data_IF_432310622574
#
_entry.id   IF_432310622574
#
_cell.length_a   1.000
_cell.length_b   1.000
_cell.length_c   1.000
_cell.angle_alpha   90.00
_cell.angle_beta   90.00
_cell.angle_gamma   90.00
#
_symmetry.space_group_name_H-M   'P 1'
#
loop_
_entity.id
_entity.type
_entity.pdbx_description
1 polymer ?
#
# COMPACT_ATOMS: atom_id res chain seq x y z
N UNK A 1 28.18 11.33 -1.43
CA UNK A 1 27.15 10.74 -1.92
C UNK A 1 26.56 12.27 -0.95
N UNK A 2 25.27 12.70 -1.43
CA UNK A 2 24.73 13.30 -0.64
C UNK A 2 23.64 14.48 -1.43
N UNK A 3 21.85 14.20 -1.38
CA UNK A 3 21.45 15.09 -1.49
C UNK A 3 21.57 16.08 -0.23
N UNK A 4 21.50 17.35 -0.52
CA UNK A 4 22.04 18.62 0.11
C UNK A 4 24.01 18.32 0.34
N UNK A 5 24.60 18.03 -0.50
CA UNK A 5 25.95 17.72 -0.53
C UNK A 5 26.77 18.97 -0.42
N UNK A 6 26.24 19.91 -0.98
CA UNK A 6 26.87 21.74 -0.82
C UNK A 6 26.97 22.02 0.78
N UNK A 7 26.12 21.67 1.55
CA UNK A 7 25.92 22.02 2.46
C UNK A 7 26.86 21.52 3.99
N UNK A 8 27.40 20.45 3.73
CA UNK A 8 28.25 19.73 4.57
C UNK A 8 29.73 20.70 5.02
N UNK A 9 29.55 21.90 5.91
CA UNK A 9 30.56 22.77 6.54
C UNK A 9 31.85 22.22 7.41
N UNK A 10 32.78 21.98 6.91
CA UNK A 10 33.71 21.39 7.69
C UNK A 10 34.10 22.94 8.71
N UNK A 11 34.10 22.48 9.69
CA UNK A 11 34.50 23.43 11.10
C UNK A 11 35.84 23.03 11.55
N UNK A 12 36.42 23.43 12.11
CA UNK A 12 38.14 23.39 13.01
C UNK A 12 37.98 21.93 13.58
N UNK A 13 36.66 21.13 14.25
CA UNK A 13 37.06 20.56 14.98
C UNK A 13 35.94 19.21 14.80
N UNK A 14 34.94 19.56 13.79
CA UNK A 14 33.93 18.53 13.14
C UNK A 14 33.41 19.16 11.53
N UNK A 15 33.06 17.90 11.50
CA UNK A 15 32.16 17.54 10.08
C UNK A 15 30.48 18.19 9.96
N UNK A 16 30.39 19.21 9.93
CA UNK A 16 28.47 19.40 10.07
C UNK A 16 28.05 19.16 8.77
N UNK A 17 27.06 18.16 9.15
CA UNK A 17 26.40 17.32 8.12
C UNK A 17 24.83 17.80 8.49
N UNK A 18 24.09 17.69 7.74
CA UNK A 18 23.07 18.05 7.46
C UNK A 18 21.94 16.97 7.60
N UNK A 19 21.63 17.02 9.15
CA UNK A 19 20.62 15.71 9.93
C UNK A 19 19.31 15.57 9.23
N UNK A 20 18.94 16.35 8.39
CA UNK A 20 17.69 16.49 7.73
C UNK A 20 17.11 15.26 7.22
N UNK A 21 17.54 14.41 6.40
CA UNK A 21 17.71 13.07 5.74
C UNK A 21 17.42 12.26 7.45
N UNK A 22 18.52 11.83 8.15
CA UNK A 22 18.33 11.22 9.57
C UNK A 22 16.84 11.42 9.91
N UNK A 23 16.82 12.53 10.33
CA UNK A 23 15.41 13.13 10.49
C UNK A 23 13.90 12.65 9.89
N UNK A 24 13.72 12.85 8.51
CA UNK A 24 13.10 11.93 7.78
C UNK A 24 13.62 10.10 8.07
N UNK A 25 14.22 9.19 7.68
CA UNK A 25 14.21 8.22 7.98
C UNK A 25 13.77 7.43 9.38
N UNK A 26 13.69 8.59 10.47
CA UNK A 26 13.61 8.05 11.81
C UNK A 26 12.32 8.23 11.94
N UNK A 27 11.35 8.89 11.16
CA UNK A 27 10.37 9.71 11.38
C UNK A 27 10.09 10.78 12.07
N UNK A 28 11.20 11.34 13.01
CA UNK A 28 10.66 12.49 13.55
C UNK A 28 10.42 13.76 12.95
N UNK A 29 10.34 13.76 11.96
CA UNK A 29 9.86 14.92 10.65
C UNK A 29 9.32 14.24 9.54
N UNK A 30 8.41 14.97 8.55
CA UNK A 30 7.60 14.78 7.78
C UNK A 30 8.36 15.93 6.49
N UNK A 31 9.12 14.91 5.23
CA UNK A 31 9.79 15.46 3.78
C UNK A 31 8.78 17.18 3.70
N UNK A 32 9.20 18.18 3.44
CA UNK A 32 8.81 19.37 2.69
C UNK A 32 8.37 19.34 1.27
N UNK A 33 7.32 19.22 1.03
CA UNK A 33 6.47 19.26 -0.26
C UNK A 33 6.21 20.30 -0.66
N UNK A 34 6.50 21.61 -0.26
CA UNK A 34 6.25 22.61 -0.89
C UNK A 34 7.01 23.27 -1.93
N UNK A 35 6.47 23.99 -3.25
CA UNK A 35 7.59 23.75 -4.02
C UNK A 35 8.09 24.57 -3.77
N UNK A 36 10.08 24.69 -4.88
CA UNK A 36 10.93 25.45 -4.21
C UNK A 36 12.02 25.07 -3.96
N UNK A 37 13.23 25.48 -3.78
CA UNK A 37 14.30 24.73 -3.88
C UNK A 37 14.62 23.64 -2.97
N UNK A 38 13.70 24.01 -1.41
CA UNK A 38 13.53 23.04 -0.49
C UNK A 38 12.39 21.97 -0.40
N UNK A 39 11.93 21.79 -1.38
CA UNK A 39 11.18 20.60 -1.22
C UNK A 39 12.15 19.37 -2.01
N UNK A 40 11.81 18.87 -0.66
CA UNK A 40 12.48 17.24 -0.46
C UNK A 40 11.80 16.27 -1.10
N UNK A 41 10.58 16.02 -1.67
CA UNK A 41 10.21 15.07 -2.78
C UNK A 41 10.78 15.22 -3.29
N UNK A 42 10.66 16.40 -4.29
CA UNK A 42 11.13 16.38 -5.61
C UNK A 42 12.49 16.78 -5.88
N UNK A 43 13.79 16.50 -4.61
CA UNK A 43 14.70 16.81 -4.63
C UNK A 43 15.25 15.23 -4.73
N UNK A 44 14.30 14.05 -3.89
CA UNK A 44 14.41 12.81 -3.61
C UNK A 44 13.59 12.01 -5.63
N UNK A 45 13.04 12.80 -5.53
CA UNK A 45 12.45 11.97 -7.44
C UNK A 45 13.74 12.83 -8.15
N UNK A 46 14.21 13.71 -8.32
CA UNK A 46 14.82 14.23 -9.47
C UNK A 46 16.66 13.04 -9.49
N UNK A 47 16.54 12.49 -8.68
CA UNK A 47 17.77 11.28 -8.10
C UNK A 47 17.79 9.90 -8.18
N UNK A 48 15.90 9.69 -7.27
CA UNK A 48 15.42 8.20 -7.51
C UNK A 48 14.27 8.24 -7.72
N UNK A 49 13.79 8.17 -9.52
CA UNK A 49 12.55 8.49 -9.87
C UNK A 49 11.12 7.91 -9.52
N UNK A 50 10.10 8.07 -9.31
CA UNK A 50 9.10 7.00 -8.49
C UNK A 50 9.32 7.42 -6.67
N UNK A 51 9.98 8.03 -5.97
CA UNK A 51 9.72 8.70 -4.98
C UNK A 51 8.59 9.25 -4.56
N UNK A 52 8.36 10.28 -5.26
CA UNK A 52 7.43 11.32 -4.76
C UNK A 52 6.16 10.65 -4.75
N UNK A 53 5.78 9.38 -5.76
CA UNK A 53 4.65 8.45 -5.58
C UNK A 53 4.20 7.63 -4.37
N UNK A 54 5.34 7.21 -3.83
CA UNK A 54 4.97 6.89 -2.48
C UNK A 54 4.48 8.01 -0.90
N UNK A 55 5.46 9.20 -1.76
CA UNK A 55 4.95 10.02 -0.25
C UNK A 55 3.63 10.75 -0.85
N UNK A 56 3.09 11.22 -1.65
CA UNK A 56 1.93 11.97 -2.15
C UNK A 56 0.48 10.63 -2.56
N UNK A 57 1.15 9.51 -2.37
CA UNK A 57 -0.05 7.91 -2.34
C UNK A 57 -1.20 8.56 -1.83
N UNK A 58 -2.50 8.00 -2.32
CA UNK A 58 -3.84 8.44 -1.70
C UNK A 58 -4.33 7.46 -0.17
N UNK A 59 -3.03 6.61 -0.08
CA UNK A 59 -3.57 5.40 1.16
C UNK A 59 -3.02 6.21 2.55
N UNK A 60 -2.14 7.49 2.64
CA UNK A 60 -1.98 7.99 3.38
C UNK A 60 -3.41 8.58 4.13
N UNK A 61 -4.32 9.08 3.34
CA UNK A 61 -5.45 9.56 3.60
C UNK A 61 -6.36 8.75 4.61
N UNK A 62 -6.34 7.77 3.79
CA UNK A 62 -7.39 6.20 4.59
C UNK A 62 -6.98 5.83 5.69
N UNK A 63 -5.22 6.03 5.48
CA UNK A 63 -4.77 5.48 6.99
C UNK A 63 -4.51 6.32 7.44
N UNK A 64 -4.79 7.50 8.01
CA UNK A 64 -5.41 8.50 8.72
C UNK A 64 -6.72 9.20 9.51
N UNK A 65 -7.22 7.70 8.87
CA UNK A 65 -8.93 8.26 9.09
C UNK A 65 -9.14 9.11 8.69
N UNK A 66 -9.02 10.20 7.60
CA UNK A 66 -9.93 10.64 6.68
C UNK A 66 -11.09 10.13 6.83
N UNK A 67 -12.47 11.14 6.49
CA UNK A 67 -13.58 10.96 5.69
C UNK A 67 -13.63 10.59 4.70
N UNK A 68 -13.41 9.63 4.08
CA UNK A 68 -13.60 10.16 2.60
C UNK A 68 -15.05 8.81 2.04
N UNK A 69 -15.92 9.65 1.12
CA UNK A 69 -17.27 8.99 0.59
C UNK A 69 -16.77 7.93 -1.06
N UNK A 70 -18.16 7.68 -1.35
CA UNK A 70 -17.39 6.82 -2.69
C UNK A 70 -16.95 7.08 -3.97
N UNK A 71 -16.74 8.18 -4.45
CA UNK A 71 -16.48 9.21 -5.19
C UNK A 71 -14.94 9.85 -4.97
N UNK A 72 -14.99 9.94 -3.53
CA UNK A 72 -13.05 10.62 -3.38
C UNK A 72 -11.98 8.89 -3.26
N UNK A 73 -12.88 7.69 -3.16
CA UNK A 73 -12.00 6.89 -3.55
C UNK A 73 -12.10 6.21 -5.09
N UNK A 74 -13.05 6.11 -5.46
CA UNK A 74 -13.04 6.59 -7.21
C UNK A 74 -11.97 7.44 -7.54
N UNK A 75 -12.21 8.60 -7.29
CA UNK A 75 -10.73 9.39 -7.67
C UNK A 75 -9.15 8.79 -7.22
N UNK A 76 -9.49 8.37 -6.29
CA UNK A 76 -8.29 8.25 -5.41
C UNK A 76 -7.39 7.43 -6.12
N UNK A 77 -8.34 5.85 -6.79
CA UNK A 77 -7.92 4.82 -7.54
C UNK A 77 -7.53 5.16 -8.71
N UNK A 78 -7.76 6.27 -9.51
CA UNK A 78 -7.92 6.92 -10.77
C UNK A 78 -6.23 7.44 -10.91
N UNK A 79 -5.46 7.57 -9.77
CA UNK A 79 -4.54 8.27 -9.55
C UNK A 79 -3.05 7.02 -9.42
N UNK A 80 -3.55 6.13 -9.35
CA UNK A 80 -3.02 4.75 -9.36
C UNK A 80 -2.32 4.58 -10.95
N UNK A 81 -1.37 3.69 -10.72
CA UNK A 81 -0.16 3.16 -12.12
C UNK A 81 -0.58 3.03 -12.94
N UNK A 82 -0.96 3.05 -14.27
CA UNK A 82 -1.14 2.71 -15.42
C UNK A 82 -2.05 1.12 -15.54
N UNK A 83 -0.97 0.37 -15.39
CA UNK A 83 -1.33 -0.85 -15.22
C UNK A 83 -2.02 -1.49 -14.07
N UNK A 84 -2.29 -0.74 -12.84
CA UNK A 84 -3.60 -1.12 -11.84
C UNK A 84 -5.02 -0.20 -12.21
N UNK A 85 -4.94 0.97 -12.89
CA UNK A 85 -5.48 1.56 -13.51
C UNK A 85 -6.70 1.40 -14.57
N UNK A 86 -5.47 0.15 -15.39
CA UNK A 86 -6.79 -0.49 -16.74
C UNK A 86 -7.23 -1.46 -16.01
N UNK A 87 -7.03 -2.54 -15.00
CA UNK A 87 -7.81 -3.31 -14.65
C UNK A 87 -9.04 -3.09 -13.39
N UNK A 88 -9.01 -2.19 -12.92
CA UNK A 88 -9.96 -1.31 -11.86
C UNK A 88 -11.32 -0.42 -13.60
N UNK A 89 -10.84 -0.28 -14.54
CA UNK A 89 -11.45 1.13 -15.17
C UNK A 89 -11.77 0.67 -16.59
N UNK A 90 -13.07 0.79 -17.08
CA UNK A 90 -13.66 0.71 -18.47
C UNK A 90 -12.03 1.55 -19.23
N UNK A 91 -11.40 0.83 -20.29
CA UNK A 91 -10.80 1.61 -21.36
C UNK A 91 -10.60 2.74 -21.50
N UNK A 92 -12.15 2.79 -22.27
CA UNK A 92 -12.86 3.85 -22.68
C UNK A 92 -13.60 4.68 -21.99
N UNK A 93 -14.58 5.97 -22.16
CA UNK A 93 -16.06 6.07 -21.49
C UNK A 93 -16.85 6.11 -22.43
N UNK A 94 -18.07 5.60 -22.25
CA UNK A 94 -19.49 5.53 -22.81
C UNK A 94 -19.61 6.67 -23.44
N UNK A 95 -20.66 6.73 -24.83
CA UNK A 95 -21.38 7.57 -24.90
C UNK A 95 -21.56 8.89 -23.96
N UNK A 96 -21.37 9.91 -23.93
CA UNK A 96 -22.01 10.78 -23.07
C UNK A 96 -21.11 10.81 -21.65
N UNK A 97 -20.17 10.05 -21.55
CA UNK A 97 -19.14 10.31 -20.42
C UNK A 97 -18.27 10.64 -20.87
N UNK A 98 -17.89 11.54 -19.56
CA UNK A 98 -16.11 12.27 -19.58
C UNK A 98 -15.33 11.33 -18.76
N UNK A 99 -15.32 10.26 -18.35
CA UNK A 99 -14.60 9.49 -17.37
C UNK A 99 -15.15 7.86 -17.68
N UNK A 100 -13.90 6.89 -18.00
CA UNK A 100 -14.42 5.82 -18.30
C UNK A 100 -14.61 4.90 -16.47
N UNK A 101 -15.94 4.31 -16.45
CA UNK A 101 -16.34 3.72 -15.05
C UNK A 101 -15.84 2.76 -14.78
N UNK A 102 -15.74 2.24 -13.46
CA UNK A 102 -15.11 1.37 -12.61
C UNK A 102 -15.66 0.17 -12.75
N UNK A 103 -14.73 -0.97 -13.21
CA UNK A 103 -15.55 -2.44 -13.48
C UNK A 103 -15.73 -2.99 -12.23
N UNK A 104 -16.56 -4.07 -12.37
CA UNK A 104 -16.79 -4.98 -11.26
C UNK A 104 -15.28 -5.17 -11.05
N UNK A 105 -15.15 -5.61 -9.44
CA UNK A 105 -13.65 -6.28 -8.77
C UNK A 105 -14.07 -7.59 -8.58
N UNK A 106 -13.47 -8.49 -9.59
CA UNK A 106 -13.53 -9.90 -9.95
C UNK A 106 -12.43 -10.86 -9.67
N UNK A 107 -12.63 -11.83 -9.63
CA UNK A 107 -11.33 -13.03 -9.08
C UNK A 107 -10.55 -12.84 -9.84
N UNK A 108 -10.43 -12.58 -11.60
CA UNK A 108 -9.63 -12.04 -12.49
C UNK A 108 -8.76 -10.77 -12.57
N UNK A 109 -9.49 -9.80 -12.21
CA UNK A 109 -8.76 -8.75 -12.05
C UNK A 109 -8.00 -8.49 -10.27
N UNK A 110 -8.41 -9.56 -9.77
CA UNK A 110 -7.72 -9.38 -7.96
C UNK A 110 -6.38 -10.47 -7.98
N UNK A 111 -6.96 -11.54 -9.03
CA UNK A 111 -5.19 -12.51 -9.19
C UNK A 111 -4.17 -11.48 -10.05
N UNK A 112 -4.93 -10.46 -11.22
CA UNK A 112 -4.12 -9.89 -12.07
C UNK A 112 -3.34 -8.85 -11.14
N UNK A 113 -3.52 -7.89 -10.18
CA UNK A 113 -3.44 -7.50 -9.21
C UNK A 113 -2.58 -7.92 -8.62
N UNK A 114 -2.77 -9.45 -7.59
CA UNK A 114 -1.76 -10.06 -7.04
C UNK A 114 -0.69 -10.55 -8.08
N UNK A 115 -0.57 -10.97 -9.45
CA UNK A 115 0.10 -10.66 -10.22
C UNK A 115 1.54 -9.56 -10.02
N UNK A 116 0.30 -8.14 -10.39
CA UNK A 116 1.40 -6.82 -10.69
C UNK A 116 2.24 -6.96 -9.53
N UNK A 117 1.85 -7.15 -8.11
CA UNK A 117 2.58 -6.99 -6.79
C UNK A 117 3.15 -5.86 -6.74
N UNK A 118 2.61 -4.72 -7.26
CA UNK A 118 3.30 -3.46 -6.96
C UNK A 118 3.14 -2.59 -5.64
N UNK A 119 3.52 -1.31 -5.40
CA UNK A 119 2.89 -0.88 -4.20
C UNK A 119 1.82 -0.21 -4.38
N UNK A 120 1.45 0.28 -5.84
CA UNK A 120 0.09 1.05 -6.12
C UNK A 120 -1.04 -0.41 -6.32
N UNK A 121 -0.74 -1.61 -6.32
CA UNK A 121 -1.63 -2.69 -6.09
C UNK A 121 -1.76 -2.73 -4.71
N UNK A 122 -1.26 -2.70 -3.57
CA UNK A 122 -1.33 -2.71 -2.48
C UNK A 122 -2.24 -1.76 -2.14
N UNK A 123 -1.85 -0.24 -2.48
CA UNK A 123 -2.50 0.83 -2.40
C UNK A 123 -4.07 0.57 -3.13
N UNK A 124 -4.68 -0.09 -4.26
CA UNK A 124 -5.71 -0.33 -4.83
C UNK A 124 -6.41 -1.70 -3.55
N UNK A 125 -5.75 -2.51 -3.43
CA UNK A 125 -6.59 -3.34 -2.46
C UNK A 125 -7.08 -3.12 -0.76
N UNK A 126 -6.03 -1.95 -0.35
CA UNK A 126 -6.59 -0.93 0.13
C UNK A 126 -7.33 -0.21 0.18
N UNK A 127 -7.84 0.90 -1.01
CA UNK A 127 -8.37 1.75 -0.99
C UNK A 127 -9.94 0.81 -1.48
N UNK A 128 -9.69 -0.13 -2.02
CA UNK A 128 -10.97 -0.65 -2.33
C UNK A 128 -11.78 -1.44 -1.03
N UNK A 129 -10.91 -1.86 0.02
CA UNK A 129 -11.65 -2.17 1.50
C UNK A 129 -12.17 -1.01 2.25
N UNK A 130 -11.40 -0.04 1.53
CA UNK A 130 -11.92 1.06 2.30
C UNK A 130 -13.48 1.75 1.29
N UNK A 131 -13.31 1.30 0.47
CA UNK A 131 -14.95 2.09 -0.50
C UNK A 131 -15.65 1.07 -0.29
N UNK A 132 -15.35 -0.48 0.12
CA UNK A 132 -16.51 -1.36 0.58
C UNK A 132 -17.26 -1.00 1.90
N UNK A 133 -16.69 -0.02 2.83
CA UNK A 133 -17.07 -0.17 4.38
C UNK A 133 -18.21 1.47 3.53
N UNK A 134 -17.79 2.34 2.85
CA UNK A 134 -18.87 3.34 2.29
C UNK A 134 -20.14 2.48 1.36
N UNK A 135 -20.08 1.74 0.91
CA UNK A 135 -20.49 1.14 -0.20
C UNK A 135 -21.68 -0.19 0.70
N UNK A 136 -21.00 -0.65 1.65
CA UNK A 136 -21.24 -1.81 2.40
C UNK A 136 -21.89 -2.48 1.66
N UNK A 137 -20.61 -3.36 1.35
CA UNK A 137 -20.20 -4.66 0.02
C UNK A 137 -19.19 -5.61 0.97
N UNK A 138 -19.49 -6.64 1.40
CA UNK A 138 -18.52 -7.66 2.39
C UNK A 138 -18.49 -8.50 1.28
N UNK A 139 -18.59 -8.75 -0.16
CA UNK A 139 -18.05 -10.00 -1.16
C UNK A 139 -16.46 -8.54 -2.15
N UNK A 140 -16.83 -7.30 -2.21
CA UNK A 140 -15.73 -6.31 -2.49
C UNK A 140 -14.52 -6.33 -1.39
N UNK A 141 -14.84 -6.41 0.01
CA UNK A 141 -14.21 -6.06 0.77
C UNK A 141 -13.10 -8.02 1.00
N UNK A 142 -13.76 -8.85 0.97
CA UNK A 142 -12.85 -10.08 0.88
C UNK A 142 -12.10 -9.84 -0.03
N UNK A 143 -12.14 -9.66 -0.84
CA UNK A 143 -11.50 -9.90 -2.29
C UNK A 143 -10.42 -8.26 -1.93
N UNK A 144 -10.83 -7.65 -1.53
CA UNK A 144 -9.71 -6.20 -1.69
C UNK A 144 -8.71 -7.19 -0.52
N UNK A 145 -9.29 -7.72 0.57
CA UNK A 145 -8.40 -8.20 1.56
C UNK A 145 -7.35 -9.24 1.07
N UNK A 146 -8.17 -10.38 0.32
CA UNK A 146 -7.36 -11.45 -0.09
C UNK A 146 -6.04 -10.50 -1.34
N UNK A 147 -6.12 -9.46 -2.00
CA UNK A 147 -5.15 -9.14 -2.37
C UNK A 147 -4.19 -8.38 -1.98
N UNK A 148 -4.62 -7.89 -0.73
CA UNK A 148 -3.91 -7.07 0.34
C UNK A 148 -2.85 -8.32 0.65
N UNK A 149 -3.30 -9.44 1.02
CA UNK A 149 -2.64 -10.39 1.71
C UNK A 149 -1.94 -11.02 0.48
N UNK A 150 -2.36 -11.66 -0.57
CA UNK A 150 -1.40 -12.09 -1.71
C UNK A 150 -0.59 -11.07 -2.07
N UNK A 151 -0.41 -10.36 -1.73
CA UNK A 151 0.84 -9.19 -2.30
C UNK A 151 2.31 -8.85 -1.25
N UNK A 152 1.69 -8.87 0.28
CA UNK A 152 2.55 -8.63 0.86
C UNK A 152 3.80 -9.80 0.61
N UNK A 153 3.85 -11.10 0.31
CA UNK A 153 5.35 -11.94 -0.14
C UNK A 153 6.31 -10.84 -1.18
N UNK A 154 5.36 -10.23 -2.09
CA UNK A 154 6.20 -10.13 -3.33
C UNK A 154 6.87 -8.67 -3.10
N UNK A 155 6.16 -7.85 -2.18
CA UNK A 155 6.89 -6.66 -1.86
C UNK A 155 7.99 -6.77 -0.42
N UNK A 156 7.61 -7.84 0.15
CA UNK A 156 9.27 -7.91 1.35
C UNK A 156 9.82 -8.59 0.43
N UNK A 157 10.12 -8.87 -0.92
CA UNK A 157 11.25 -9.34 -1.44
C UNK A 157 11.76 -7.89 -2.00
N UNK A 158 11.37 -6.58 -2.44
CA UNK A 158 11.80 -5.84 -2.43
C UNK A 158 12.70 -4.96 -1.78
N UNK A 159 14.28 -4.90 -2.09
CA UNK A 159 15.20 -4.87 -1.07
C UNK A 159 14.78 -3.26 -0.29
N UNK A 160 14.96 -2.15 -1.20
CA UNK A 160 14.45 -0.74 -0.76
C UNK A 160 13.78 -0.34 0.78
N UNK A 161 12.68 -1.42 0.51
CA UNK A 161 11.88 -1.27 1.71
C UNK A 161 11.18 -2.08 2.70
N UNK A 162 12.28 -2.97 3.05
CA UNK A 162 11.98 -4.10 3.69
C UNK A 162 12.08 -4.25 5.20
N UNK A 163 12.73 -2.26 5.68
CA UNK A 163 12.44 -2.43 6.88
C UNK A 163 11.28 -1.81 7.52
N UNK A 164 10.15 -1.17 6.22
CA UNK A 164 8.93 -0.09 6.17
C UNK A 164 7.71 -1.29 6.02
N UNK A 165 7.85 -2.21 5.47
CA UNK A 165 6.56 -2.66 5.45
C UNK A 165 5.92 -3.21 6.30
N UNK A 166 6.67 -3.90 7.48
CA UNK A 166 5.71 -4.76 8.53
C UNK A 166 5.01 -3.56 9.27
N UNK A 167 5.98 -1.94 9.26
CA UNK A 167 5.02 -1.47 10.01
C UNK A 167 4.05 -0.86 9.20
N UNK A 168 4.00 -0.16 8.24
CA UNK A 168 3.09 -0.11 6.89
C UNK A 168 1.83 -1.07 6.90
N UNK A 169 2.07 -2.59 6.47
CA UNK A 169 1.35 -3.68 6.74
C UNK A 169 0.50 -4.06 8.48
N UNK A 170 1.38 -3.79 9.52
CA UNK A 170 0.47 -3.43 10.82
C UNK A 170 -0.27 -2.35 11.11
N UNK A 171 0.01 -1.02 10.37
CA UNK A 171 -0.72 0.08 9.86
C UNK A 171 -2.45 -0.59 9.26
N UNK A 172 -2.23 -0.81 8.12
CA UNK A 172 -3.00 -1.42 7.78
C UNK A 172 -4.19 -2.47 8.09
N UNK A 173 -3.81 -3.52 8.74
CA UNK A 173 -4.46 -4.29 9.36
C UNK A 173 -5.15 -3.84 10.43
N UNK A 174 -4.77 -3.07 10.99
CA UNK A 174 -5.23 -2.05 12.03
C UNK A 174 -6.37 -1.31 11.83
N UNK A 175 -6.30 -1.06 10.04
CA UNK A 175 -7.70 -0.16 9.27
C UNK A 175 -8.50 -1.02 8.94
N UNK A 176 -7.78 -1.88 8.19
CA UNK A 176 -8.62 -2.95 7.34
C UNK A 176 -9.05 -4.63 7.86
N UNK A 177 -9.91 -4.33 9.13
CA UNK A 177 -10.31 -5.23 9.83
C UNK A 177 -11.19 -6.19 8.76
N UNK A 178 -11.24 -7.86 8.91
CA UNK A 178 -11.98 -8.40 8.37
C UNK A 178 -13.62 -8.41 8.92
N UNK A 179 -14.26 -8.54 8.17
CA UNK A 179 -16.13 -8.71 8.41
C UNK A 179 -16.08 -10.05 8.58
N UNK A 180 -17.08 -10.36 9.95
CA UNK A 180 -17.52 -11.76 10.11
C UNK A 180 -19.14 -11.60 10.71
N UNK A 181 -19.83 -12.44 9.84
CA UNK A 181 -21.12 -12.21 9.92
C UNK A 181 -21.78 -13.11 11.31
N UNK A 182 -22.08 -12.82 12.42
CA UNK A 182 -22.28 -14.07 13.32
C UNK A 182 -24.28 -14.35 13.03
N UNK A 183 -24.47 -13.40 12.35
CA UNK A 183 -26.16 -13.17 11.68
C UNK A 183 -26.11 -12.26 10.89
N UNK A 184 -27.27 -12.28 9.94
CA UNK A 184 -27.85 -11.35 8.50
C UNK A 184 -27.47 -9.59 9.07
N UNK A 185 -27.97 -9.48 10.59
CA UNK A 185 -27.58 -8.14 11.40
C UNK A 185 -26.46 -8.34 11.91
N UNK A 186 -25.74 -8.99 12.89
CA UNK A 186 -24.86 -8.98 13.51
C UNK A 186 -23.55 -8.85 13.05
N UNK A 187 -22.91 -8.07 12.81
CA UNK A 187 -21.24 -7.93 12.03
C UNK A 187 -20.33 -7.41 13.35
N UNK A 188 -19.35 -8.46 13.32
CA UNK A 188 -18.21 -8.73 14.08
C UNK A 188 -16.69 -8.25 13.22
N UNK A 189 -16.25 -7.51 13.75
CA UNK A 189 -14.74 -6.39 13.54
C UNK A 189 -13.51 -6.96 13.75
N UNK A 190 -12.87 -8.15 12.85
CA UNK A 190 -11.80 -9.11 13.45
C UNK A 190 -10.65 -8.08 12.43
N UNK A 191 -9.39 -8.38 13.56
CA UNK A 191 -8.03 -7.57 13.43
C UNK A 191 -7.30 -9.36 13.17
N UNK A 192 -6.60 -9.35 11.64
CA UNK A 192 -5.51 -10.60 11.14
C UNK A 192 -4.65 -9.77 10.96
N UNK A 193 -3.59 -9.61 11.91
CA UNK A 193 -2.42 -9.38 11.52
C UNK A 193 -1.31 -10.13 10.54
N UNK A 194 -1.26 -9.59 9.68
CA UNK A 194 0.02 -10.12 8.64
C UNK A 194 1.29 -10.99 8.52
N UNK A 195 1.72 -10.65 10.61
CA UNK A 195 2.44 -11.85 10.92
C UNK A 195 1.86 -13.03 11.37
N UNK A 196 0.19 -13.23 11.64
CA UNK A 196 -0.38 -14.30 11.26
C UNK A 196 -0.51 -15.22 10.48
N UNK A 197 -0.45 -14.32 9.02
CA UNK A 197 -0.69 -15.15 7.77
C UNK A 197 0.66 -15.65 7.48
N UNK A 198 1.74 -14.91 7.66
CA UNK A 198 2.91 -15.48 7.52
C UNK A 198 3.13 -16.73 7.78
N UNK A 199 3.05 -16.26 8.98
CA UNK A 199 3.11 -18.06 9.90
C UNK A 199 2.34 -18.91 9.59
N UNK A 200 1.15 -18.94 9.07
CA UNK A 200 0.38 -19.93 8.22
C UNK A 200 0.73 -20.04 6.97
N UNK A 201 1.21 -19.20 5.76
CA UNK A 201 1.96 -19.53 4.73
C UNK A 201 3.28 -20.27 4.96
N UNK A 202 4.10 -20.02 6.09
CA UNK A 202 5.34 -20.50 6.10
C UNK A 202 5.11 -22.32 6.68
N UNK A 203 4.10 -22.34 7.66
CA UNK A 203 3.36 -23.61 8.51
C UNK A 203 2.93 -24.69 7.03
N UNK A 204 1.83 -23.91 6.31
CA UNK A 204 1.78 -24.87 4.62
C UNK A 204 3.03 -24.92 4.11
N UNK A 205 4.24 -24.25 3.96
CA UNK A 205 5.54 -24.60 2.60
C UNK A 205 6.11 -26.09 3.44
N UNK A 206 6.10 -25.91 5.04
CA UNK A 206 7.22 -26.63 5.62
C UNK A 206 6.31 -27.64 5.96
N UNK A 207 5.56 -27.31 5.94
CA UNK A 207 4.58 -28.64 6.51
C UNK A 207 3.99 -30.34 5.80
N UNK A 208 4.30 -29.40 4.59
CA UNK A 208 3.84 -30.61 3.36
C UNK A 208 5.04 -31.54 3.72
N UNK A 209 6.50 -31.36 4.12
CA UNK A 209 7.30 -31.80 3.53
C UNK A 209 7.91 -32.63 4.83
N UNK A 210 6.63 -32.52 5.53
CA UNK A 210 6.88 -33.82 6.92
C UNK A 210 6.29 -34.97 7.18
N UNK A 211 5.35 -35.71 5.74
CA UNK A 211 4.45 -37.14 6.34
C UNK A 211 4.76 -37.92 4.90
N UNK A 212 6.40 -37.90 4.60
CA UNK A 212 6.62 -38.80 3.82
C UNK A 212 7.37 -39.71 4.27
N UNK A 213 7.43 -40.89 4.83
CA UNK A 213 8.09 -42.06 5.42
C UNK A 213 9.85 -42.25 5.73
N UNK A 214 9.24 -42.21 7.45
CA UNK A 214 10.45 -43.37 7.91
C UNK A 214 9.72 -44.50 8.96
N UNK A 215 9.97 -45.51 7.81
CA UNK A 215 9.63 -46.77 8.55
C UNK A 215 10.75 -47.88 8.43
N UNK A 216 11.53 -47.91 10.03
CA UNK A 216 12.20 -48.66 10.06
C UNK A 216 11.96 -49.95 10.40
#
# INVERSE_FOLDING_TARGET
MALDGDRVRKRDTDVARPRKWDAYEKGTRVPNDRPGPRNAVEQAQARFPGTSRWFRSPLWRYLKKEPLDAMQFEEALRTLEPPVTALLFEAEPREHEQVPRQRPFDDESARQLIALGSFDALVAAVLMAGLSEVIASPDLRERALHVYVGIQAKLRETPLLEGIYPELFSLIDSRCKHWIYLAPNQRMDVVIFWQGVEAEDEQRIFGDVGEDGIDY
#
